data_IF_590167197346
#
_entry.id   IF_590167197346
#
_cell.length_a   1.000
_cell.length_b   1.000
_cell.length_c   1.000
_cell.angle_alpha   90.00
_cell.angle_beta   90.00
_cell.angle_gamma   90.00
#
_symmetry.space_group_name_H-M   'P 1'
#
loop_
_entity.id
_entity.type
_entity.pdbx_description
1 polymer ?
#
# COMPACT_ATOMS: atom_id res chain seq x y z
N UNK A 1 -1.91 12.84 7.95
CA UNK A 1 -1.20 13.22 7.44
C UNK A 1 0.21 13.14 7.29
N UNK A 2 0.54 11.76 8.06
CA UNK A 2 1.72 11.17 7.34
C UNK A 2 1.64 10.90 6.11
N UNK A 3 1.09 9.78 5.14
CA UNK A 3 1.39 10.14 4.01
C UNK A 3 1.65 10.62 3.21
N UNK A 4 1.07 11.91 3.44
CA UNK A 4 1.27 13.06 2.74
C UNK A 4 2.58 13.47 2.78
N UNK A 5 2.52 13.93 3.96
CA UNK A 5 4.26 14.76 4.48
C UNK A 5 5.10 13.82 3.65
N UNK A 6 5.05 12.22 3.93
CA UNK A 6 6.46 11.45 3.35
C UNK A 6 5.77 11.34 1.41
N UNK A 7 4.79 11.56 1.29
CA UNK A 7 5.28 11.57 -0.95
C UNK A 7 5.61 12.91 -1.03
N UNK A 8 5.65 14.08 -0.16
CA UNK A 8 6.10 15.59 -0.52
C UNK A 8 7.98 14.78 -0.29
N UNK A 9 8.29 14.41 0.63
CA UNK A 9 9.47 14.32 0.93
C UNK A 9 10.21 13.23 -0.16
N UNK A 10 9.54 11.94 -0.44
CA UNK A 10 9.34 11.02 -1.49
C UNK A 10 10.23 12.03 -2.62
N UNK A 11 9.27 12.80 -3.36
CA UNK A 11 9.19 13.59 -4.40
C UNK A 11 10.78 14.48 -4.53
N UNK A 12 11.34 15.36 -2.63
CA UNK A 12 12.34 15.71 -3.11
C UNK A 12 13.30 14.72 -3.18
N UNK A 13 13.23 13.30 -2.57
CA UNK A 13 14.34 12.38 -2.98
C UNK A 13 14.65 11.84 -3.86
N UNK A 14 13.57 12.02 -4.83
CA UNK A 14 13.42 11.55 -6.24
C UNK A 14 14.04 12.99 -7.04
N UNK A 15 13.62 14.27 -6.55
CA UNK A 15 14.45 14.93 -7.61
C UNK A 15 15.88 14.98 -7.15
N UNK A 16 16.64 14.67 -5.86
CA UNK A 16 17.83 14.57 -5.62
C UNK A 16 18.47 13.36 -6.38
N UNK A 17 17.76 11.89 -6.63
CA UNK A 17 18.26 11.18 -7.16
C UNK A 17 18.78 11.71 -9.05
N UNK A 18 17.07 12.19 -9.43
CA UNK A 18 17.30 13.18 -10.98
C UNK A 18 18.51 14.08 -11.01
N UNK A 19 18.62 14.82 -10.06
CA UNK A 19 20.33 15.93 -10.33
C UNK A 19 21.22 15.66 -10.11
N UNK A 20 21.47 14.20 -9.27
CA UNK A 20 22.57 13.06 -9.79
C UNK A 20 22.88 13.34 -11.33
N UNK A 21 22.19 13.22 -12.63
CA UNK A 21 22.70 12.72 -13.65
C UNK A 21 22.03 13.63 -14.84
N UNK A 22 20.75 14.14 -14.57
CA UNK A 22 20.54 15.45 -15.37
C UNK A 22 20.03 16.73 -14.56
N UNK A 23 19.70 17.66 -15.49
CA UNK A 23 19.44 19.61 -15.29
C UNK A 23 18.05 19.38 -13.68
N UNK A 24 18.27 20.61 -13.55
CA UNK A 24 17.19 21.05 -12.27
C UNK A 24 15.69 20.82 -12.93
N UNK A 25 15.33 21.22 -14.37
CA UNK A 25 14.12 21.18 -15.23
C UNK A 25 13.65 19.79 -15.22
N UNK A 26 14.88 18.75 -15.38
CA UNK A 26 14.46 17.49 -15.15
C UNK A 26 14.43 16.90 -14.08
N UNK A 27 15.23 17.48 -13.19
CA UNK A 27 14.73 16.38 -11.85
C UNK A 27 13.35 17.36 -10.84
N UNK A 28 12.85 18.15 -11.31
CA UNK A 28 11.88 19.01 -10.98
C UNK A 28 10.60 17.92 -11.57
N UNK A 29 10.54 18.17 -13.25
CA UNK A 29 9.60 16.94 -13.41
C UNK A 29 9.52 15.80 -13.12
N UNK A 30 10.78 15.37 -12.47
CA UNK A 30 10.50 13.92 -11.97
C UNK A 30 9.86 13.45 -10.65
N UNK A 31 10.03 15.12 -10.08
CA UNK A 31 9.20 15.12 -8.77
C UNK A 31 7.73 15.13 -9.03
N UNK A 32 7.62 15.87 -10.02
CA UNK A 32 6.10 16.54 -10.32
C UNK A 32 5.20 15.26 -10.91
N UNK A 33 6.05 14.17 -12.09
CA UNK A 33 5.14 13.45 -11.91
C UNK A 33 5.04 12.15 -11.12
N UNK A 34 6.05 12.02 -9.96
CA UNK A 34 5.66 11.05 -8.65
C UNK A 34 4.66 11.55 -7.76
N UNK A 35 4.75 13.40 -7.91
CA UNK A 35 3.84 13.34 -6.67
C UNK A 35 2.31 13.85 -7.22
N UNK A 36 1.81 13.68 -8.72
CA UNK A 36 0.91 13.67 -9.49
C UNK A 36 0.51 12.42 -10.39
N UNK A 37 0.99 11.68 -10.06
CA UNK A 37 0.38 10.02 -10.44
C UNK A 37 -0.26 9.59 -9.59
N UNK A 38 -1.69 8.91 -10.40
CA UNK A 38 -2.74 8.73 -9.86
C UNK A 38 -2.35 7.97 -8.43
N UNK A 39 -1.65 6.77 -8.57
CA UNK A 39 -1.23 5.95 -7.47
C UNK A 39 -0.92 6.52 -5.85
N UNK A 40 0.04 7.57 -6.59
CA UNK A 40 0.60 8.49 -5.04
C UNK A 40 -0.99 9.39 -4.74
N UNK A 41 -1.56 9.70 -5.55
CA UNK A 41 -2.91 10.30 -4.91
C UNK A 41 -3.69 9.95 -4.14
N UNK A 42 -4.17 8.49 -4.79
CA UNK A 42 -5.10 7.75 -3.89
C UNK A 42 -4.88 6.83 -2.95
N UNK A 43 -3.46 7.06 -2.74
CA UNK A 43 -2.73 6.00 -1.22
C UNK A 43 -1.87 7.03 -0.42
N UNK A 44 -2.06 8.39 -0.69
CA UNK A 44 -1.78 9.64 0.18
C UNK A 44 -2.80 9.82 1.84
N UNK A 45 -3.60 9.70 1.24
CA UNK A 45 -5.23 9.77 2.01
C UNK A 45 -5.46 8.58 3.34
N UNK A 46 -4.51 7.50 3.07
CA UNK A 46 -4.84 6.95 4.28
C UNK A 46 -3.72 6.00 4.79
N UNK A 47 -3.25 5.67 5.95
CA UNK A 47 -2.18 4.97 6.19
C UNK A 47 -1.85 3.42 6.33
N UNK A 48 -1.08 3.23 5.22
CA UNK A 48 -0.94 2.07 5.07
C UNK A 48 0.43 1.64 5.06
N UNK A 49 1.09 1.93 5.42
CA UNK A 49 2.84 2.35 5.34
C UNK A 49 3.52 2.29 4.20
N UNK A 50 3.01 2.08 3.02
CA UNK A 50 3.43 1.78 1.82
C UNK A 50 4.46 3.22 1.39
N UNK A 51 4.25 4.60 2.19
CA UNK A 51 4.49 5.60 1.65
C UNK A 51 5.85 6.06 2.84
N UNK A 52 6.23 5.07 3.53
CA UNK A 52 6.94 5.27 4.83
C UNK A 52 8.50 4.49 4.14
N UNK A 53 7.81 3.13 3.78
CA UNK A 53 8.67 2.05 2.69
C UNK A 53 9.06 2.84 1.45
N UNK A 54 8.45 3.31 0.33
CA UNK A 54 8.83 3.97 -0.28
C UNK A 54 9.83 5.12 -0.26
N UNK A 55 9.54 6.28 0.44
CA UNK A 55 10.29 6.85 1.36
C UNK A 55 11.79 6.54 1.46
N UNK A 56 12.25 5.21 2.56
CA UNK A 56 12.74 4.80 2.88
C UNK A 56 14.14 3.79 1.38
N UNK A 57 12.72 3.36 0.41
CA UNK A 57 13.22 3.11 -0.59
C UNK A 57 14.18 3.54 -1.33
N UNK A 58 13.58 5.03 -1.61
CA UNK A 58 14.36 5.86 -2.41
C UNK A 58 15.54 6.66 -1.97
N UNK A 59 15.40 6.90 -0.63
CA UNK A 59 16.74 6.89 0.57
C UNK A 59 17.80 6.31 0.24
N UNK A 60 17.66 4.96 0.50
CA UNK A 60 18.26 3.85 0.13
C UNK A 60 18.95 4.01 -1.28
N UNK A 61 18.06 4.07 -2.31
CA UNK A 61 18.55 4.09 -3.86
C UNK A 61 19.48 5.30 -3.70
N UNK A 62 19.42 6.56 -3.23
CA UNK A 62 20.13 7.80 -3.26
C UNK A 62 21.66 7.63 -2.61
N UNK A 63 21.36 7.06 -1.41
CA UNK A 63 22.39 6.64 -0.59
C UNK A 63 23.20 6.04 -1.42
N UNK A 64 22.75 4.85 -2.28
CA UNK A 64 23.50 3.63 -2.95
C UNK A 64 24.51 4.39 -4.04
N UNK A 65 24.09 5.05 -4.31
CA UNK A 65 24.28 5.89 -5.28
C UNK A 65 25.45 7.45 -5.22
N UNK A 66 25.71 7.82 -3.73
CA UNK A 66 26.37 8.82 -3.03
C UNK A 66 27.42 8.06 -2.57
N UNK A 67 27.84 6.68 -3.03
CA UNK A 67 28.81 5.98 -2.30
C UNK A 67 28.76 6.11 -0.47
N UNK A 68 27.51 6.04 -0.29
CA UNK A 68 27.28 5.41 1.18
C UNK A 68 26.30 4.37 1.36
N UNK A 69 27.47 3.60 1.20
CA UNK A 69 26.82 2.08 1.51
C UNK A 69 26.42 1.79 2.87
N UNK A 70 26.38 2.40 3.89
CA UNK A 70 26.16 2.04 5.38
C UNK A 70 24.85 2.55 5.70
N UNK A 71 24.83 3.90 5.20
CA UNK A 71 23.50 4.06 5.49
C UNK A 71 22.16 4.06 4.61
N UNK A 72 22.45 3.34 2.95
CA UNK A 72 22.10 2.93 2.21
C UNK A 72 21.17 1.71 3.20
N UNK A 73 22.07 0.56 3.70
CA UNK A 73 21.86 -0.22 3.92
C UNK A 73 20.71 -0.35 5.32
N UNK A 74 21.66 0.35 6.04
CA UNK A 74 20.52 0.91 7.15
C UNK A 74 18.85 1.68 6.52
N UNK A 75 18.96 2.38 5.56
CA UNK A 75 17.63 2.59 5.44
C UNK A 75 16.37 1.24 4.45
N UNK A 76 17.71 0.63 3.74
CA UNK A 76 16.79 -0.55 3.22
C UNK A 76 16.51 -1.64 4.54
N UNK A 77 17.20 -1.82 5.85
CA UNK A 77 16.67 -2.43 6.94
C UNK A 77 15.44 -2.18 7.54
N UNK A 78 15.02 -0.17 7.52
CA UNK A 78 14.25 0.54 7.84
C UNK A 78 13.01 0.09 7.02
N UNK A 79 13.25 -0.40 5.59
CA UNK A 79 12.23 -0.44 4.75
C UNK A 79 11.68 -1.79 4.86
N UNK A 80 12.41 -2.76 5.07
CA UNK A 80 12.38 -4.26 5.31
C UNK A 80 11.20 -4.38 6.72
N UNK A 81 11.88 -3.59 7.85
CA UNK A 81 11.58 -3.63 8.94
C UNK A 81 9.62 -3.18 8.62
N UNK A 82 9.24 -2.34 7.79
CA UNK A 82 8.27 -1.58 7.51
C UNK A 82 7.54 -2.38 7.04
N UNK A 83 7.77 -2.85 5.65
CA UNK A 83 7.19 -3.87 4.93
C UNK A 83 7.94 -4.79 4.32
N UNK A 84 7.81 -6.03 4.37
CA UNK A 84 8.66 -7.17 3.64
C UNK A 84 9.07 -7.39 2.72
N UNK A 85 7.74 -6.65 1.75
CA UNK A 85 7.96 -6.39 0.13
C UNK A 85 9.09 -5.68 -0.29
N UNK A 86 9.71 -4.69 0.75
CA UNK A 86 11.28 -3.82 0.59
C UNK A 86 12.40 -5.13 0.49
N UNK A 87 12.12 -6.51 0.76
CA UNK A 87 13.55 -7.09 0.49
C UNK A 87 13.58 -6.90 -1.15
N UNK A 88 12.61 -6.49 -2.53
CA UNK A 88 12.87 -6.90 -3.48
C UNK A 88 13.66 -5.43 -4.15
N UNK A 89 13.60 -4.55 -3.89
CA UNK A 89 14.21 -3.19 -3.94
C UNK A 89 15.41 -3.05 -3.09
N UNK A 90 15.31 -3.65 -2.00
CA UNK A 90 17.24 -3.99 -1.19
C UNK A 90 17.98 -4.91 -2.41
N UNK A 91 16.71 -5.92 -2.63
CA UNK A 91 17.82 -7.25 -3.67
C UNK A 91 18.60 -6.34 -5.00
N UNK A 92 17.42 -5.46 -5.40
CA UNK A 92 18.14 -4.57 -6.38
C UNK A 92 18.76 -3.52 -6.14
N UNK A 93 18.98 -3.36 -4.86
CA UNK A 93 20.27 -2.36 -4.74
C UNK A 93 22.17 -2.97 -4.53
N UNK A 94 21.49 -4.40 -3.88
CA UNK A 94 22.25 -5.30 -3.58
C UNK A 94 22.99 -6.07 -5.10
N UNK A 95 22.21 -6.24 -6.19
CA UNK A 95 22.29 -6.75 -7.11
C UNK A 95 22.71 -5.57 -8.31
N UNK A 96 22.64 -4.63 -7.76
CA UNK A 96 23.83 -3.18 -8.45
C UNK A 96 25.09 -3.33 -8.32
N UNK A 97 25.11 -2.93 -6.77
CA UNK A 97 26.75 -3.68 -5.94
C UNK A 97 27.39 -4.33 -6.49
N UNK A 98 26.96 -5.70 -6.45
CA UNK A 98 27.36 -7.18 -7.11
C UNK A 98 28.08 -6.66 -8.36
N UNK A 99 27.09 -5.82 -9.63
CA UNK A 99 27.17 -5.66 -10.67
C UNK A 99 28.60 -4.75 -11.03
N UNK A 100 28.56 -3.65 -9.93
CA UNK A 100 29.53 -2.62 -10.06
C UNK A 100 30.79 -3.37 -9.48
N UNK A 101 30.72 -4.27 -8.27
CA UNK A 101 32.20 -4.62 -8.05
C UNK A 101 32.51 -5.55 -9.29
N UNK A 102 31.96 -6.72 -9.98
CA UNK A 102 32.73 -7.48 -11.35
C UNK A 102 33.35 -6.60 -12.62
N UNK A 103 32.21 -5.32 -12.54
CA UNK A 103 32.13 -4.09 -14.07
C UNK A 103 33.76 -3.14 -13.07
N UNK A 104 34.34 -3.21 -12.13
CA UNK A 104 35.21 -2.24 -11.61
C UNK A 104 35.70 -3.35 -10.21
N UNK A 105 37.25 -3.66 -11.26
CA UNK A 105 38.55 -3.85 -10.18
C UNK A 105 39.00 -2.96 -9.18
N UNK A 106 38.18 -3.20 -8.25
CA UNK A 106 38.78 -2.16 -6.76
C UNK A 106 38.36 -2.20 -5.65
N UNK A 107 39.40 -2.45 -4.42
CA UNK A 107 39.49 -3.00 -3.32
C UNK A 107 37.75 -2.10 -2.69
N UNK A 108 37.68 -0.65 -2.90
CA UNK A 108 36.96 -0.13 -2.53
C UNK A 108 35.23 -0.34 -2.27
N UNK A 109 34.80 -1.24 -4.01
CA UNK A 109 33.99 -1.91 -4.19
C UNK A 109 33.42 -2.89 -3.72
N UNK A 110 34.35 -3.91 -2.80
CA UNK A 110 34.27 -4.83 -2.24
C UNK A 110 33.46 -4.40 -0.75
N UNK A 111 34.36 -2.98 0.16
CA UNK A 111 34.03 -2.90 0.96
C UNK A 111 32.41 -1.98 0.68
N UNK A 112 32.03 -1.50 -0.32
CA UNK A 112 30.52 -0.98 -0.69
C UNK A 112 29.40 -2.35 -0.23
N UNK A 113 29.72 -3.51 -1.44
CA UNK A 113 28.64 -4.31 -1.24
C UNK A 113 28.43 -5.53 0.07
N UNK A 114 29.90 -5.23 0.66
CA UNK A 114 30.14 -6.10 2.12
C UNK A 114 29.00 -5.12 3.69
N UNK A 115 29.69 -3.59 3.19
CA UNK A 115 28.98 -2.32 4.30
C UNK A 115 27.55 -2.72 3.68
N UNK A 116 26.96 -2.68 2.79
CA UNK A 116 25.37 -2.62 2.13
C UNK A 116 24.76 -3.60 2.94
N UNK A 117 25.15 -4.78 2.78
CA UNK A 117 24.81 -6.18 3.17
C UNK A 117 24.76 -6.69 4.79
N UNK A 118 25.72 -5.91 5.03
CA UNK A 118 25.96 -6.02 7.03
C UNK A 118 25.17 -4.89 7.44
N UNK A 119 24.98 -3.39 6.98
CA UNK A 119 24.34 -2.28 7.45
C UNK A 119 22.77 -2.96 7.07
N UNK A 120 22.12 -3.65 6.11
CA UNK A 120 20.83 -4.19 6.19
C UNK A 120 20.38 -5.30 6.74
N UNK A 121 21.04 -6.20 6.96
CA UNK A 121 20.90 -7.40 7.54
C UNK A 121 21.25 -6.68 9.58
N UNK A 122 21.66 -6.53 9.71
CA UNK A 122 22.18 -6.43 11.28
C UNK A 122 21.18 -5.37 11.78
N UNK A 123 20.71 -4.58 11.16
CA UNK A 123 19.24 -3.48 12.28
C UNK A 123 18.02 -4.56 12.38
N UNK A 124 17.83 -5.16 10.58
CA UNK A 124 16.55 -6.32 10.43
C UNK A 124 16.78 -7.41 11.61
N UNK A 125 17.80 -7.82 11.53
CA UNK A 125 18.06 -9.10 12.42
C UNK A 125 18.03 -8.58 13.61
N UNK A 126 18.39 -7.73 14.17
CA UNK A 126 18.38 -7.23 15.51
C UNK A 126 16.89 -7.05 16.10
N UNK A 127 15.95 -6.31 15.25
CA UNK A 127 14.61 -6.07 15.81
C UNK A 127 14.13 -7.36 15.55
N UNK A 128 14.13 -8.16 14.28
CA UNK A 128 13.58 -9.50 14.16
C UNK A 128 13.96 -10.18 15.43
N UNK A 129 14.93 -10.66 15.71
CA UNK A 129 14.99 -11.18 16.63
C UNK A 129 14.80 -10.85 18.38
N UNK A 130 14.67 -10.09 18.34
CA UNK A 130 13.27 -8.86 19.73
C UNK A 130 12.30 -9.19 19.34
N UNK A 131 11.93 -9.02 18.74
CA UNK A 131 10.35 -9.35 18.49
C UNK A 131 10.21 -11.07 18.55
N UNK A 132 10.80 -12.10 17.73
CA UNK A 132 10.42 -13.24 17.94
C UNK A 132 10.79 -13.51 19.77
N UNK A 133 11.64 -13.38 20.40
CA UNK A 133 11.84 -13.88 21.85
C UNK A 133 11.06 -12.91 22.72
N UNK A 134 10.52 -11.63 22.74
CA UNK A 134 9.75 -10.84 23.50
C UNK A 134 8.20 -11.78 22.70
N UNK A 135 7.78 -12.18 21.85
CA UNK A 135 6.35 -12.39 21.70
C UNK A 135 6.21 -14.50 21.88
N UNK A 136 7.16 -14.93 22.41
CA UNK A 136 7.28 -16.17 22.49
C UNK A 136 7.42 -16.98 21.06
N UNK A 137 7.77 -16.75 20.43
CA UNK A 137 7.98 -17.24 18.74
C UNK A 137 6.65 -16.83 18.08
N UNK A 138 5.63 -16.30 18.38
CA UNK A 138 4.26 -15.76 17.62
C UNK A 138 5.15 -14.79 16.01
N UNK A 139 5.81 -13.86 16.71
CA UNK A 139 6.16 -12.95 15.10
C UNK A 139 6.61 -13.91 13.82
N UNK A 140 7.39 -14.87 14.32
CA UNK A 140 7.83 -16.02 13.05
C UNK A 140 6.68 -16.11 12.12
N UNK A 141 5.54 -16.66 13.09
CA UNK A 141 4.43 -17.24 11.99
C UNK A 141 3.69 -15.85 11.77
N UNK A 142 3.17 -14.84 12.44
CA UNK A 142 2.27 -14.08 12.21
C UNK A 142 2.37 -13.03 11.45
N UNK A 143 4.04 -12.85 11.22
CA UNK A 143 4.81 -11.85 10.79
C UNK A 143 5.50 -11.95 8.94
N UNK A 144 6.29 -13.30 9.56
CA UNK A 144 7.58 -13.45 8.41
C UNK A 144 6.42 -15.10 7.42
N UNK A 145 5.86 -15.38 8.25
CA UNK A 145 5.27 -16.69 7.23
C UNK A 145 4.20 -16.28 6.75
N UNK A 146 3.10 -15.89 7.70
CA UNK A 146 1.62 -15.19 7.62
C UNK A 146 1.77 -14.47 6.51
N UNK A 147 2.93 -13.65 5.71
CA UNK A 147 2.60 -12.54 5.05
C UNK A 147 3.82 -12.97 3.77
N UNK A 148 4.85 -14.14 3.71
CA UNK A 148 5.12 -15.17 2.86
C UNK A 148 3.90 -15.79 2.41
N UNK A 149 3.21 -16.36 2.90
CA UNK A 149 2.32 -17.19 2.77
C UNK A 149 0.98 -16.68 1.30
N UNK A 150 1.79 -16.87 0.13
CA UNK A 150 1.31 -16.70 -0.98
C UNK A 150 -0.10 -17.49 -1.19
N UNK A 151 -1.23 -17.40 -0.15
CA UNK A 151 -2.24 -17.92 -0.03
C UNK A 151 -3.33 -16.86 -1.15
N UNK A 152 -4.01 -17.17 -2.54
CA UNK A 152 -4.38 -16.17 -3.29
C UNK A 152 -5.87 -16.11 -2.15
N UNK A 153 -5.57 -14.80 -2.06
CA UNK A 153 -7.09 -14.38 -1.54
C UNK A 153 -8.06 -14.26 -2.35
N UNK A 154 -9.37 -14.74 -2.86
CA UNK A 154 -10.20 -14.81 -3.02
C UNK A 154 -10.48 -12.81 -3.22
N UNK A 155 -10.41 -11.91 -4.68
CA UNK A 155 -10.04 -11.23 -4.53
C UNK A 155 -9.90 -10.78 -5.86
N UNK A 156 -9.31 -9.34 -6.57
CA UNK A 156 -9.85 -8.61 -8.03
C UNK A 156 -8.31 -9.10 -8.93
N UNK A 157 -8.68 -10.15 -9.81
CA UNK A 157 -7.84 -10.34 -10.52
C UNK A 157 -6.50 -9.66 -10.88
N UNK A 158 -5.44 -9.76 -11.23
CA UNK A 158 -3.87 -9.31 -10.64
C UNK A 158 -4.38 -8.44 -12.46
N UNK A 159 -4.81 -8.85 -13.60
CA UNK A 159 -5.04 -8.39 -14.85
C UNK A 159 -5.73 -7.04 -14.52
N UNK A 160 -6.81 -7.16 -14.13
CA UNK A 160 -7.75 -6.08 -13.90
C UNK A 160 -7.36 -4.93 -12.97
N UNK A 161 -6.51 -5.27 -11.91
CA UNK A 161 -5.45 -4.46 -11.15
C UNK A 161 -4.39 -3.62 -12.01
N UNK A 162 -4.12 -4.35 -12.82
CA UNK A 162 -2.69 -3.78 -13.79
C UNK A 162 -3.44 -2.95 -15.06
N UNK A 163 -4.71 -3.24 -15.16
CA UNK A 163 -5.41 -2.88 -16.30
C UNK A 163 -5.88 -1.31 -15.28
N UNK A 164 -5.94 -1.32 -14.22
CA UNK A 164 -6.55 -0.16 -13.75
C UNK A 164 -5.30 0.71 -13.56
N UNK A 165 -4.08 0.39 -13.20
CA UNK A 165 -3.24 1.46 -12.49
C UNK A 165 -2.28 1.41 -14.05
N UNK A 166 -2.07 0.99 -15.32
CA UNK A 166 -2.01 1.27 -16.72
C UNK A 166 -2.92 2.05 -17.60
N UNK A 167 -4.34 2.22 -16.90
CA UNK A 167 -5.13 3.31 -17.32
C UNK A 167 -4.92 4.93 -16.77
N UNK A 168 -4.86 4.81 -15.51
CA UNK A 168 -4.38 5.90 -15.08
C UNK A 168 -3.66 6.36 -14.89
N UNK A 169 -2.21 5.89 -14.92
CA UNK A 169 -0.65 5.97 -14.71
C UNK A 169 0.17 5.80 -16.10
N UNK A 170 -1.36 5.97 -17.47
CA UNK A 170 -0.67 5.39 -18.58
C UNK A 170 0.59 6.17 -19.02
N UNK A 171 0.70 7.49 -18.96
CA UNK A 171 1.33 8.65 -19.18
C UNK A 171 2.51 8.32 -18.54
N UNK A 172 2.89 7.82 -17.79
CA UNK A 172 4.30 7.40 -16.85
C UNK A 172 4.41 6.08 -17.42
N UNK A 173 3.68 5.56 -17.45
CA UNK A 173 4.14 3.84 -18.24
C UNK A 173 4.74 3.98 -19.37
N UNK A 174 3.89 4.91 -20.44
CA UNK A 174 4.28 4.94 -21.86
C UNK A 174 5.64 5.83 -21.71
N UNK A 175 5.74 6.50 -21.26
CA UNK A 175 7.61 7.74 -21.21
C UNK A 175 8.49 6.75 -20.89
N UNK A 176 8.27 5.84 -19.82
CA UNK A 176 9.25 4.84 -19.43
C UNK A 176 9.52 3.85 -20.28
N UNK A 177 8.34 3.21 -21.04
CA UNK A 177 8.75 2.33 -22.03
C UNK A 177 9.64 3.14 -23.18
N UNK A 178 9.22 4.33 -23.22
CA UNK A 178 9.54 5.20 -24.65
C UNK A 178 11.46 5.38 -23.99
N UNK A 179 11.36 5.67 -22.43
CA UNK A 179 13.02 5.79 -21.88
C UNK A 179 13.75 4.60 -22.47
N UNK A 180 13.17 3.42 -22.25
CA UNK A 180 14.02 1.90 -22.38
C UNK A 180 14.31 1.84 -23.82
N UNK A 181 13.30 2.69 -24.99
CA UNK A 181 13.52 2.29 -26.18
C UNK A 181 14.65 3.46 -27.07
N UNK A 182 14.25 4.49 -26.57
CA UNK A 182 15.25 5.56 -26.88
C UNK A 182 16.24 6.51 -26.22
N UNK A 183 16.46 5.82 -24.98
CA UNK A 183 17.35 7.16 -23.81
C UNK A 183 18.24 6.29 -23.43
N UNK A 184 19.18 6.62 -22.91
CA UNK A 184 20.78 6.67 -22.18
C UNK A 184 20.53 5.65 -21.28
N UNK A 185 21.19 4.65 -20.91
CA UNK A 185 20.57 3.64 -20.10
C UNK A 185 21.79 3.89 -18.71
N UNK A 186 22.90 3.65 -18.71
CA UNK A 186 23.98 3.53 -18.28
C UNK A 186 24.00 4.51 -17.25
N UNK A 187 23.43 5.94 -17.36
CA UNK A 187 23.31 6.82 -15.99
C UNK A 187 22.25 6.46 -15.16
N UNK A 188 21.34 5.21 -14.90
CA UNK A 188 20.03 4.93 -14.18
C UNK A 188 20.52 3.49 -13.76
N UNK A 189 21.28 3.00 -13.90
CA UNK A 189 21.96 1.83 -13.42
C UNK A 189 21.22 0.94 -12.22
N UNK A 190 21.32 1.79 -11.40
CA UNK A 190 20.29 1.40 -9.88
C UNK A 190 19.07 1.37 -9.81
N UNK A 191 18.63 2.70 -10.71
CA UNK A 191 17.01 2.01 -10.63
C UNK A 191 16.94 1.23 -11.70
N UNK A 192 17.19 0.93 -12.53
CA UNK A 192 16.82 -0.21 -13.42
C UNK A 192 17.16 -1.27 -12.75
N UNK A 193 18.01 -1.71 -12.35
CA UNK A 193 17.85 -2.70 -11.21
C UNK A 193 16.92 -3.17 -10.21
N UNK A 194 16.75 -1.64 -9.20
CA UNK A 194 15.62 -1.77 -8.62
C UNK A 194 14.25 -1.92 -9.24
N UNK A 195 13.82 -1.41 -10.57
CA UNK A 195 12.75 -1.61 -11.37
C UNK A 195 12.45 -2.96 -11.52
N UNK A 196 13.91 -3.44 -12.38
CA UNK A 196 13.86 -4.84 -12.71
C UNK A 196 13.50 -6.14 -11.68
N UNK A 197 13.92 -5.66 -10.64
CA UNK A 197 13.52 -6.82 -9.49
C UNK A 197 12.16 -6.27 -9.04
N UNK A 198 11.78 -4.71 -8.55
CA UNK A 198 10.21 -4.99 -8.53
C UNK A 198 8.87 -5.73 -9.70
N UNK A 199 9.67 -5.90 -10.76
CA UNK A 199 8.93 -6.43 -11.79
C UNK A 199 9.14 -7.98 -11.34
N UNK A 200 10.10 -8.55 -11.40
CA UNK A 200 10.06 -10.02 -10.50
C UNK A 200 9.16 -9.78 -9.19
N UNK A 201 8.70 -9.65 -8.43
CA UNK A 201 7.81 -8.99 -7.41
C UNK A 201 6.60 -9.27 -7.74
N UNK A 202 6.32 -8.41 -8.92
CA UNK A 202 4.73 -8.22 -9.64
C UNK A 202 4.29 -9.76 -10.43
N UNK A 203 5.29 -10.14 -10.40
CA UNK A 203 5.32 -11.65 -11.64
C UNK A 203 4.91 -12.49 -10.04
N UNK A 204 5.71 -12.80 -9.39
CA UNK A 204 5.78 -13.97 -8.18
C UNK A 204 4.72 -13.87 -7.21
N UNK A 205 4.74 -12.50 -6.66
CA UNK A 205 3.80 -12.15 -5.45
C UNK A 205 2.07 -12.56 -5.80
N UNK A 206 1.56 -13.83 -5.33
CA UNK A 206 0.16 -14.17 -5.49
C UNK A 206 -1.19 -13.07 -5.19
N UNK A 207 -1.07 -12.38 -3.96
CA UNK A 207 -2.24 -11.12 -3.62
C UNK A 207 -1.91 -9.73 -3.82
N UNK A 208 -1.66 -9.66 -5.00
CA UNK A 208 -1.29 -8.12 -5.76
C UNK A 208 -2.50 -7.44 -5.45
N UNK A 209 -2.04 -6.30 -4.74
CA UNK A 209 -3.24 -4.38 -4.47
C UNK A 209 -2.85 -3.45 -5.71
N UNK A 210 -3.48 -3.24 -5.68
CA UNK A 210 -3.25 -1.63 -6.39
C UNK A 210 -2.16 -0.44 -5.76
N UNK A 211 -2.15 -0.90 -4.32
CA UNK A 211 -1.28 0.35 -3.60
C UNK A 211 0.09 -0.39 -3.70
N UNK A 212 0.66 -1.63 -4.12
CA UNK A 212 1.90 -1.62 -4.53
C UNK A 212 2.36 -1.28 -5.89
N UNK A 213 1.91 -0.89 -6.82
CA UNK A 213 2.51 -0.01 -7.68
C UNK A 213 3.06 1.19 -7.84
N UNK A 214 2.51 1.84 -5.57
CA UNK A 214 3.19 2.46 -5.59
C UNK A 214 5.25 2.69 -5.45
N UNK A 215 5.60 1.32 -5.51
CA UNK A 215 6.57 0.79 -5.28
C UNK A 215 7.34 1.31 -6.60
N UNK A 216 7.04 0.77 -8.32
CA UNK A 216 7.17 1.75 -8.91
C UNK A 216 7.11 3.07 -9.33
N UNK A 217 6.54 3.73 -8.91
CA UNK A 217 5.87 5.18 -9.07
C UNK A 217 6.99 5.54 -9.43
N UNK A 218 8.13 6.25 -8.22
CA UNK A 218 8.85 7.16 -8.25
C UNK A 218 10.21 6.71 -9.21
N UNK A 219 10.30 5.14 -10.01
CA UNK A 219 11.02 4.79 -10.64
C UNK A 219 10.49 5.21 -12.48
N UNK A 220 9.40 5.15 -12.76
CA UNK A 220 8.57 5.21 -13.61
C UNK A 220 8.87 7.13 -13.86
N UNK A 221 8.66 7.77 -12.59
CA UNK A 221 9.13 8.86 -12.78
C UNK A 221 9.99 9.54 -13.30
N UNK A 222 11.22 9.10 -12.68
CA UNK A 222 12.35 9.07 -12.97
C UNK A 222 12.63 8.73 -14.37
N UNK A 223 12.21 7.61 -14.75
CA UNK A 223 12.37 7.44 -16.37
C UNK A 223 11.56 8.24 -17.81
N UNK A 224 10.11 8.53 -16.92
CA UNK A 224 9.79 9.22 -18.08
C UNK A 224 10.39 10.65 -17.97
N UNK A 225 10.89 11.42 -17.11
CA UNK A 225 11.64 12.81 -17.09
C UNK A 225 13.04 12.86 -17.93
N UNK A 226 13.28 11.78 -18.05
CA UNK A 226 14.57 11.54 -18.64
C UNK A 226 13.99 11.28 -19.72
N UNK A 227 12.82 10.88 -20.24
CA UNK A 227 12.50 10.68 -21.74
C UNK A 227 12.49 11.55 -22.08
N UNK A 228 11.38 13.08 -21.79
CA UNK A 228 11.60 13.87 -22.00
C UNK A 228 12.74 14.82 -21.86
N UNK A 229 13.60 14.58 -21.47
CA UNK A 229 15.06 15.23 -21.32
C UNK A 229 15.89 15.10 -22.73
N UNK A 230 15.56 13.33 -23.21
CA UNK A 230 15.76 13.00 -24.34
C UNK A 230 15.26 13.90 -25.42
N UNK A 231 14.18 13.88 -25.64
CA UNK A 231 13.24 14.18 -26.70
C UNK A 231 13.54 15.98 -26.68
N UNK A 232 13.67 16.51 -26.00
CA UNK A 232 14.44 17.96 -26.05
C UNK A 232 15.67 18.14 -26.71
N UNK A 233 16.22 17.04 -26.44
CA UNK A 233 17.89 17.22 -27.25
C UNK A 233 17.67 16.92 -28.57
N UNK A 234 16.98 15.80 -28.86
CA UNK A 234 16.59 15.42 -30.14
C UNK A 234 15.84 16.38 -31.12
N UNK A 235 14.91 17.19 -30.40
CA UNK A 235 13.70 18.10 -30.87
C UNK A 235 14.56 19.56 -31.46
N UNK A 236 14.67 19.92 -32.80
CA UNK A 236 14.75 21.35 -32.75
C UNK A 236 14.05 22.20 -32.34
N UNK A 237 13.21 22.32 -32.19
CA UNK A 237 11.98 23.12 -31.28
C UNK A 237 11.83 23.25 -29.52
N UNK A 238 12.93 23.76 -29.16
CA UNK A 238 12.71 23.31 -27.35
C UNK A 238 11.28 23.74 -26.86
N UNK A 239 10.39 24.53 -27.47
CA UNK A 239 9.17 25.39 -27.03
C UNK A 239 8.15 23.94 -27.20
N UNK A 240 8.22 23.38 -27.96
CA UNK A 240 7.21 21.95 -28.40
C UNK A 240 7.25 21.48 -26.93
N UNK A 241 8.67 20.82 -26.50
CA UNK A 241 9.14 19.94 -25.60
C UNK A 241 8.16 20.14 -23.86
N UNK A 242 8.18 21.67 -24.20
CA UNK A 242 7.59 22.58 -22.94
C UNK A 242 6.02 22.31 -22.79
N UNK A 243 5.48 22.36 -24.17
CA UNK A 243 4.22 22.22 -24.47
C UNK A 243 3.87 20.61 -24.16
N UNK A 244 4.75 19.78 -24.34
CA UNK A 244 4.54 18.07 -24.24
C UNK A 244 4.52 18.06 -22.77
N UNK A 245 5.65 18.35 -22.28
CA UNK A 245 5.58 18.56 -20.54
C UNK A 245 4.33 19.46 -19.99
N UNK A 246 3.59 20.45 -20.44
CA UNK A 246 2.33 21.31 -19.71
C UNK A 246 1.44 20.27 -19.96
N UNK A 247 1.53 19.94 -21.39
CA UNK A 247 0.56 18.64 -21.56
C UNK A 247 0.35 17.32 -20.67
N UNK A 248 1.33 16.94 -20.34
CA UNK A 248 1.26 15.87 -19.46
C UNK A 248 1.22 16.34 -17.63
N UNK A 249 1.41 17.64 -16.83
CA UNK A 249 1.04 18.24 -15.98
C UNK A 249 -0.57 18.16 -16.44
N UNK A 250 -0.97 18.54 -17.45
CA UNK A 250 -2.80 18.91 -17.55
C UNK A 250 -3.30 17.47 -17.25
N UNK A 251 -2.93 16.34 -17.88
CA UNK A 251 -2.82 14.91 -17.94
C UNK A 251 -3.15 14.81 -16.27
N UNK A 252 -1.62 14.94 -15.79
CA UNK A 252 -1.79 14.50 -14.23
C UNK A 252 -2.22 14.73 -13.12
N UNK A 253 -3.05 16.40 -13.42
CA UNK A 253 -3.92 17.69 -13.04
C UNK A 253 -5.44 16.55 -13.33
N UNK A 254 -6.04 16.15 -14.49
CA UNK A 254 -6.61 15.34 -14.72
C UNK A 254 -7.17 14.19 -13.58
N UNK A 255 -6.13 13.55 -13.25
CA UNK A 255 -5.74 12.48 -12.28
C UNK A 255 -5.85 13.18 -10.51
N UNK A 256 -5.98 14.12 -10.24
CA UNK A 256 -6.01 14.84 -9.29
C UNK A 256 -7.72 15.04 -9.28
N UNK A 257 -8.39 15.73 -10.26
CA UNK A 257 -9.76 15.70 -10.21
C UNK A 257 -10.42 14.47 -10.11
N UNK A 258 -10.18 13.90 -11.08
CA UNK A 258 -10.87 12.29 -10.53
C UNK A 258 -11.08 11.87 -9.39
N UNK A 259 -9.66 11.66 -8.75
CA UNK A 259 -9.39 11.12 -7.30
C UNK A 259 -10.91 12.27 -6.44
N UNK A 260 -10.58 13.28 -6.19
CA UNK A 260 -11.33 14.28 -5.59
C UNK A 260 -13.19 13.86 -5.65
N UNK A 261 -13.18 13.85 -6.80
CA UNK A 261 -14.49 13.74 -7.29
C UNK A 261 -15.34 12.18 -6.89
N UNK A 262 -14.22 10.50 -7.12
CA UNK A 262 -14.89 9.78 -7.12
C UNK A 262 -14.47 8.73 -6.11
N UNK A 263 -13.21 9.02 -5.07
CA UNK A 263 -11.79 8.08 -4.43
C UNK A 263 -11.87 9.21 -3.16
N UNK A 264 -12.09 10.43 -3.31
CA UNK A 264 -11.26 10.70 -2.13
C UNK A 264 -12.23 10.57 -0.75
N UNK A 265 -13.87 10.66 -0.79
CA UNK A 265 -14.84 9.93 0.22
C UNK A 265 -14.57 8.08 0.63
N UNK A 266 -13.93 7.48 -0.34
CA UNK A 266 -14.27 6.25 -0.89
C UNK A 266 -13.77 5.42 0.79
N UNK A 267 -13.01 6.11 1.71
CA UNK A 267 -12.62 5.76 2.68
C UNK A 267 -13.23 6.57 4.08
N UNK A 268 -14.16 7.24 4.00
CA UNK A 268 -14.95 7.51 5.01
C UNK A 268 -16.36 7.34 5.07
N UNK A 269 -16.72 6.83 6.72
CA UNK A 269 -17.52 7.07 6.91
C UNK A 269 -18.41 7.93 6.98
N UNK A 270 -19.61 7.76 6.43
CA UNK A 270 -20.04 9.07 5.97
C UNK A 270 -21.47 9.18 7.19
N UNK A 271 -21.96 8.46 7.70
CA UNK A 271 -23.16 8.38 8.39
C UNK A 271 -22.57 7.97 10.02
N UNK A 272 -21.33 8.46 10.57
CA UNK A 272 -20.29 8.06 11.41
C UNK A 272 -21.06 8.41 12.91
N UNK A 273 -21.67 10.00 12.95
CA UNK A 273 -22.21 10.26 13.58
C UNK A 273 -23.43 9.56 14.43
N UNK A 274 -24.13 9.24 13.02
CA UNK A 274 -25.56 8.69 13.37
C UNK A 274 -25.39 7.11 13.66
N UNK A 275 -23.91 6.24 13.40
CA UNK A 275 -23.79 5.18 13.74
C UNK A 275 -23.21 5.35 15.51
N UNK A 276 -22.79 6.20 15.94
CA UNK A 276 -22.52 6.29 17.22
C UNK A 276 -23.22 6.41 18.14
N UNK A 277 -24.63 7.31 17.57
CA UNK A 277 -26.15 7.70 18.50
C UNK A 277 -26.53 6.06 18.36
N UNK A 278 -26.69 5.46 17.57
CA UNK A 278 -27.38 4.09 17.38
C UNK A 278 -26.89 3.44 17.95
N UNK A 279 -25.59 3.20 18.28
CA UNK A 279 -24.98 2.38 19.40
C UNK A 279 -24.71 2.80 21.11
N UNK A 280 -24.70 3.54 21.14
CA UNK A 280 -25.21 4.55 22.29
C UNK A 280 -26.70 4.50 22.76
N UNK A 281 -27.71 4.63 22.16
CA UNK A 281 -29.05 4.10 22.11
C UNK A 281 -29.68 2.94 22.21
N UNK A 282 -28.93 1.67 22.11
CA UNK A 282 -29.28 0.50 21.60
C UNK A 282 -28.12 -0.31 22.71
N UNK A 283 -27.06 -0.04 22.81
CA UNK A 283 -26.08 -0.46 23.80
C UNK A 283 -25.89 0.28 25.00
N UNK A 284 -25.35 -0.43 26.04
CA UNK A 284 -24.52 -0.22 27.13
C UNK A 284 -22.91 -0.19 27.43
N UNK A 285 -22.06 0.61 28.01
CA UNK A 285 -20.55 0.54 28.07
C UNK A 285 -19.64 -0.53 28.05
N UNK A 286 -20.45 -2.18 28.74
CA UNK A 286 -19.81 -3.03 29.20
C UNK A 286 -20.14 -3.86 27.84
N UNK A 287 -21.15 -3.54 27.01
CA UNK A 287 -21.68 -4.37 25.99
C UNK A 287 -20.40 -4.38 24.97
N UNK A 288 -20.08 -5.64 24.21
CA UNK A 288 -19.48 -5.64 23.21
C UNK A 288 -19.64 -5.39 21.47
N UNK A 289 -19.18 -4.82 20.89
CA UNK A 289 -19.79 -4.77 19.43
C UNK A 289 -18.19 -5.97 18.82
N UNK A 290 -19.03 -6.15 17.70
CA UNK A 290 -18.11 -7.23 16.56
C UNK A 290 -18.36 -7.11 15.09
N UNK A 291 -17.72 -6.68 13.87
CA UNK A 291 -17.69 -6.83 12.46
C UNK A 291 -16.66 -5.96 11.85
N UNK A 292 -17.18 -5.60 11.12
CA UNK A 292 -16.02 -5.37 9.70
C UNK A 292 -14.80 -4.28 10.32
N UNK A 293 -14.13 -4.78 10.14
CA UNK A 293 -12.32 -4.56 10.76
C UNK A 293 -12.79 -2.56 10.49
N UNK A 294 -13.10 -2.17 9.66
CA UNK A 294 -13.15 -0.90 8.97
C UNK A 294 -13.81 -0.09 9.96
N UNK A 295 -14.77 -0.65 10.22
CA UNK A 295 -15.77 0.28 10.97
C UNK A 295 -15.77 -0.08 12.50
N UNK A 296 -15.87 -1.41 13.16
CA UNK A 296 -16.12 -1.39 14.70
C UNK A 296 -14.75 -1.17 15.33
N UNK A 297 -13.65 -0.95 15.50
CA UNK A 297 -12.42 -0.57 15.82
C UNK A 297 -12.74 0.47 16.15
N UNK A 298 -12.97 1.95 15.40
CA UNK A 298 -13.43 2.96 15.13
C UNK A 298 -14.64 3.82 16.83
N UNK A 299 -15.67 2.73 16.20
CA UNK A 299 -17.05 2.63 16.76
C UNK A 299 -16.83 2.42 17.84
N UNK A 300 -15.60 1.06 18.22
CA UNK A 300 -15.47 1.04 19.81
C UNK A 300 -15.02 2.01 20.32
N UNK A 301 -13.99 2.82 19.99
CA UNK A 301 -13.35 3.50 21.16
C UNK A 301 -13.90 4.03 20.94
N UNK A 302 -14.56 5.35 20.03
CA UNK A 302 -15.47 6.48 20.15
C UNK A 302 -16.38 6.30 21.33
N UNK A 303 -17.52 5.25 21.27
CA UNK A 303 -18.06 4.96 22.01
C UNK A 303 -17.90 4.26 23.15
N UNK A 304 -16.44 3.91 23.71
CA UNK A 304 -16.08 3.36 24.82
C UNK A 304 -16.41 2.09 24.65
N UNK A 305 -17.27 1.24 24.03
CA UNK A 305 -17.10 -0.38 23.97
C UNK A 305 -16.25 -1.20 24.17
N UNK A 306 -16.25 -2.47 24.64
CA UNK A 306 -15.03 -3.63 23.78
C UNK A 306 -15.64 -4.67 22.32
N UNK A 307 -14.17 -4.65 21.78
CA UNK A 307 -14.56 -5.64 20.79
C UNK A 307 -14.54 -6.63 20.91
N UNK A 308 -15.72 -8.16 20.43
CA UNK A 308 -15.73 -9.01 21.49
C UNK A 308 -14.81 -10.13 21.23
N UNK A 309 -14.11 -10.97 22.12
CA UNK A 309 -13.05 -11.83 21.87
C UNK A 309 -11.72 -11.02 21.25
N UNK A 310 -11.80 -9.40 21.61
CA UNK A 310 -10.25 -8.92 21.25
C UNK A 310 -10.38 -9.34 19.66
N UNK A 311 -11.30 -9.58 18.84
CA UNK A 311 -10.80 -9.72 17.44
C UNK A 311 -11.20 -8.28 16.34
N UNK A 312 -9.98 -8.09 16.42
CA UNK A 312 -10.11 -6.38 16.06
C UNK A 312 -10.08 -6.55 14.11
N UNK A 313 -9.57 -7.33 13.80
CA UNK A 313 -9.29 -7.22 12.09
C UNK A 313 -9.91 -8.61 11.61
N UNK A 314 -11.46 -8.04 11.61
CA UNK A 314 -11.75 -9.20 10.43
C UNK A 314 -11.89 -9.44 9.17
N UNK A 315 -10.65 -9.03 8.64
CA UNK A 315 -10.20 -9.19 7.61
C UNK A 315 -10.34 -10.71 6.69
N UNK A 316 -10.88 -10.96 5.45
CA UNK A 316 -10.81 -12.46 4.93
C UNK A 316 -10.06 -13.22 5.12
N UNK A 317 -8.80 -12.50 4.67
CA UNK A 317 -7.43 -13.09 5.10
C UNK A 317 -7.11 -14.06 5.99
N UNK A 318 -7.49 -13.30 7.11
CA UNK A 318 -7.37 -14.10 8.59
C UNK A 318 -8.05 -15.13 8.79
N UNK A 319 -9.03 -15.40 8.21
CA UNK A 319 -10.24 -16.58 8.33
C UNK A 319 -9.40 -17.74 7.21
N UNK A 320 -8.99 -17.38 5.97
CA UNK A 320 -8.31 -17.94 4.64
C UNK A 320 -7.79 -18.83 4.92
N UNK A 321 -6.32 -17.62 6.16
CA UNK A 321 -5.00 -18.49 6.50
C UNK A 321 -4.99 -19.45 7.44
N UNK A 322 -6.61 -19.61 8.10
CA UNK A 322 -6.17 -19.99 9.21
C UNK A 322 -5.80 -19.77 10.80
N UNK A 323 -5.86 -18.10 10.68
CA UNK A 323 -5.32 -17.58 11.61
C UNK A 323 -6.96 -17.34 12.31
N UNK A 324 -7.93 -17.18 11.97
CA UNK A 324 -9.35 -17.58 12.93
C UNK A 324 -9.97 -18.11 12.12
N UNK A 325 -9.98 -19.09 13.13
CA UNK A 325 -11.11 -20.29 12.97
C UNK A 325 -12.62 -19.43 13.58
N UNK A 326 -13.52 -19.49 11.87
CA UNK A 326 -14.41 -19.37 11.98
C UNK A 326 -15.54 -19.53 13.01
N UNK A 327 -15.65 -21.15 13.74
CA UNK A 327 -16.66 -21.70 14.61
C UNK A 327 -16.01 -21.03 15.71
N UNK A 328 -14.87 -20.91 16.08
CA UNK A 328 -14.60 -20.16 17.24
C UNK A 328 -15.09 -18.48 17.35
N UNK A 329 -14.41 -17.98 16.44
CA UNK A 329 -15.44 -16.56 15.96
C UNK A 329 -16.81 -16.65 16.39
N UNK A 330 -17.53 -17.19 15.45
CA UNK A 330 -18.87 -17.43 15.79
C UNK A 330 -19.33 -17.51 16.82
N UNK A 331 -19.29 -18.38 17.71
CA UNK A 331 -18.96 -18.38 19.03
C UNK A 331 -18.61 -17.18 19.77
N UNK A 332 -17.75 -16.87 19.99
CA UNK A 332 -17.49 -15.21 20.53
C UNK A 332 -18.46 -14.09 20.31
N UNK A 333 -18.94 -14.33 18.79
CA UNK A 333 -19.72 -13.11 18.91
C UNK A 333 -21.11 -13.93 19.10
N UNK A 334 -21.66 -15.24 18.99
CA UNK A 334 -23.04 -15.33 19.84
C UNK A 334 -22.66 -14.80 21.58
N UNK A 335 -21.51 -15.20 22.07
CA UNK A 335 -22.09 -14.77 23.64
C UNK A 335 -21.70 -13.66 23.95
N UNK A 336 -20.80 -12.49 23.35
CA UNK A 336 -20.57 -11.80 23.81
C UNK A 336 -21.10 -10.28 23.05
N UNK A 337 -21.24 -10.47 21.63
CA UNK A 337 -21.57 -9.07 20.67
C UNK A 337 -23.09 -9.17 21.09
N UNK A 338 -23.30 -7.73 21.40
CA UNK A 338 -24.48 -7.39 21.45
C UNK A 338 -24.77 -6.33 20.51
N UNK A 339 -24.25 -5.50 19.28
CA UNK A 339 -24.01 -5.78 17.86
C UNK A 339 -23.03 -5.95 16.94
N UNK A 340 -23.94 -6.11 15.72
CA UNK A 340 -22.76 -7.05 14.90
C UNK A 340 -22.89 -6.04 13.84
N UNK A 341 -21.41 -5.27 13.11
CA UNK A 341 -21.52 -4.63 11.87
C UNK A 341 -21.27 -5.71 10.50
N UNK A 342 -21.78 -5.47 9.59
CA UNK A 342 -21.54 -6.27 8.09
C UNK A 342 -21.46 -5.34 7.06
N UNK A 343 -20.36 -5.20 6.29
CA UNK A 343 -20.60 -4.92 4.91
C UNK A 343 -21.25 -5.94 3.96
N UNK A 344 -21.92 -5.40 3.30
CA UNK A 344 -22.94 -6.19 1.81
C UNK A 344 -22.48 -5.90 0.65
N UNK A 345 -22.88 -6.43 -0.32
CA UNK A 345 -22.88 -5.91 -1.62
C UNK A 345 -24.59 -6.62 -1.89
N UNK A 346 -25.31 -5.46 -2.17
CA UNK A 346 -26.66 -5.91 -2.55
C UNK A 346 -27.06 -5.41 -3.98
N UNK A 347 -27.62 -6.01 -4.55
CA UNK A 347 -28.23 -5.60 -6.49
C UNK A 347 -29.13 -4.75 -6.50
N UNK A 348 -29.52 -4.70 -7.69
CA UNK A 348 -30.24 -3.48 -8.13
C UNK A 348 -31.55 -3.96 -7.79
N UNK A 349 -32.26 -5.38 -6.87
CA UNK A 349 -33.27 -6.01 -7.02
C UNK A 349 -33.19 -5.85 -5.78
N UNK A 350 -32.53 -5.43 -4.47
CA UNK A 350 -32.38 -5.59 -3.35
C UNK A 350 -31.61 -7.16 -2.60
N UNK A 351 -31.14 -7.66 -4.21
CA UNK A 351 -30.65 -9.29 -3.16
C UNK A 351 -29.12 -9.08 -2.79
N UNK A 352 -29.25 -9.87 -1.61
CA UNK A 352 -27.29 -9.85 -1.32
C UNK A 352 -26.93 -10.54 -1.89
N UNK A 353 -25.82 -10.18 -2.63
CA UNK A 353 -24.98 -10.73 -3.63
C UNK A 353 -23.83 -11.00 -2.61
N UNK A 354 -23.33 -10.61 -1.54
CA UNK A 354 -21.54 -10.51 -1.17
C UNK A 354 -21.76 -10.22 0.00
N UNK A 355 -21.42 -10.66 1.29
CA UNK A 355 -20.80 -10.24 2.78
C UNK A 355 -19.63 -11.06 3.25
N UNK A 356 -19.20 -10.02 4.43
CA UNK A 356 -17.81 -10.59 4.69
C UNK A 356 -17.67 -12.04 5.08
N UNK A 357 -17.22 -12.03 5.44
CA UNK A 357 -16.94 -14.16 5.94
C UNK A 357 -17.08 -14.34 6.93
N UNK A 358 -17.21 -13.58 7.93
CA UNK A 358 -17.71 -14.05 9.13
C UNK A 358 -19.12 -14.39 9.35
N UNK A 359 -19.89 -13.25 8.46
CA UNK A 359 -21.13 -13.60 8.45
C UNK A 359 -21.08 -15.04 8.20
N UNK A 360 -22.11 -16.05 8.81
CA UNK A 360 -22.73 -16.59 8.53
C UNK A 360 -24.25 -16.64 8.56
N UNK A 361 -25.15 -17.79 7.76
CA UNK A 361 -26.74 -17.95 8.05
C UNK A 361 -27.33 -17.55 9.41
N UNK A 362 -26.33 -19.05 10.07
CA UNK A 362 -26.18 -19.34 11.41
C UNK A 362 -25.99 -18.34 12.23
N UNK A 363 -25.37 -16.94 11.72
CA UNK A 363 -25.32 -15.11 12.96
C UNK A 363 -26.32 -14.85 12.58
N UNK A 364 -27.27 -14.55 11.21
CA UNK A 364 -28.35 -13.85 10.98
C UNK A 364 -29.40 -14.51 11.48
N UNK A 365 -29.35 -15.81 11.56
CA UNK A 365 -30.46 -16.08 12.12
C UNK A 365 -30.71 -16.07 13.79
N UNK A 366 -29.64 -15.40 14.18
CA UNK A 366 -29.78 -15.37 16.21
C UNK A 366 -29.99 -13.81 16.56
N UNK A 367 -29.73 -12.86 15.43
CA UNK A 367 -29.45 -11.50 15.55
C UNK A 367 -30.63 -10.33 14.58
N UNK A 368 -31.18 -9.78 15.13
CA UNK A 368 -32.33 -8.81 14.13
C UNK A 368 -31.66 -7.36 13.69
N UNK A 369 -31.93 -7.26 12.27
CA UNK A 369 -31.64 -6.16 11.73
C UNK A 369 -32.14 -4.47 12.55
N UNK A 370 -31.05 -4.06 12.63
CA UNK A 370 -31.89 -2.51 13.47
C UNK A 370 -32.01 -1.45 12.41
N UNK A 371 -30.23 -1.38 11.45
CA UNK A 371 -30.28 -0.43 10.62
C UNK A 371 -29.59 -0.73 9.34
N UNK A 372 -29.32 0.01 8.63
CA UNK A 372 -28.84 -0.26 7.28
C UNK A 372 -28.10 0.89 7.10
N UNK A 373 -26.97 1.24 6.76
CA UNK A 373 -26.49 2.83 6.01
C UNK A 373 -25.82 2.30 4.10
N UNK A 374 -26.09 3.10 3.96
CA UNK A 374 -25.52 3.07 2.16
C UNK A 374 -24.30 3.42 2.55
N UNK A 375 -23.45 2.69 1.65
CA UNK A 375 -21.68 2.89 1.56
C UNK A 375 -21.79 3.59 0.09
N UNK A 376 -20.92 4.72 -0.07
CA UNK A 376 -21.09 5.46 -1.25
C UNK A 376 -19.05 5.44 -1.50
N UNK A 377 -19.40 4.72 -2.92
CA UNK A 377 -18.13 4.81 -3.72
C UNK A 377 -17.12 3.86 -2.97
N UNK A 378 -17.37 2.51 -2.12
CA UNK A 378 -16.78 1.71 -2.07
C UNK A 378 -16.75 0.47 -3.19
N UNK A 379 -15.54 -0.40 -3.23
CA UNK A 379 -15.15 -1.21 -4.13
C UNK A 379 -15.76 -2.19 -3.78
N UNK A 380 -16.29 -2.81 -2.77
CA UNK A 380 -16.45 -4.31 -2.24
C UNK A 380 -17.39 -4.22 -1.62
N UNK A 381 -18.60 -3.70 -1.10
CA UNK A 381 -19.69 -3.27 -0.46
C UNK A 381 -20.35 -2.01 -1.01
N UNK A 382 -21.61 -2.38 -0.66
CA UNK A 382 -22.62 -1.03 -0.57
C UNK A 382 -23.35 -0.74 0.10
N UNK A 383 -23.45 -1.52 1.46
CA UNK A 383 -24.03 -1.67 2.19
C UNK A 383 -23.40 -1.84 3.53
N UNK A 384 -23.74 -1.07 4.51
CA UNK A 384 -23.66 -1.38 6.23
C UNK A 384 -24.80 -1.65 6.69
N UNK A 385 -24.55 -3.15 6.76
CA UNK A 385 -25.71 -3.67 7.80
C UNK A 385 -25.45 -3.38 9.75
N UNK A 386 -26.26 -3.17 10.28
CA UNK A 386 -25.92 -3.39 12.01
C UNK A 386 -27.03 -3.87 12.37
N UNK A 387 -26.58 -5.24 13.16
CA UNK A 387 -27.31 -6.10 13.58
C UNK A 387 -27.50 -5.87 15.12
N UNK A 388 -28.50 -6.11 15.68
CA UNK A 388 -28.70 -6.60 17.47
C UNK A 388 -28.90 -7.85 17.44
N UNK A 389 -27.60 -8.46 18.48
CA UNK A 389 -27.55 -9.44 19.22
C UNK A 389 -28.06 -9.48 19.90
N UNK A 390 -29.11 -10.35 20.72
CA UNK A 390 -29.56 -10.39 22.30
C UNK A 390 -29.51 -11.84 22.80
N UNK A 391 -28.95 -11.65 23.95
CA UNK A 391 -29.76 -12.68 24.92
C UNK A 391 -31.25 -11.99 25.00
N UNK A 392 -31.88 -13.91 25.21
CA UNK A 392 -32.90 -13.43 24.27
C UNK A 392 -34.26 -12.22 25.13
N UNK A 393 -34.78 -11.38 24.66
CA UNK A 393 -35.83 -10.79 25.40
C UNK A 393 -36.79 -11.49 25.77
N UNK A 394 -37.01 -11.46 27.50
CA UNK A 394 -37.25 -12.27 28.23
C UNK A 394 -39.23 -11.26 27.49
N UNK A 395 -39.60 -13.02 27.23
CA UNK A 395 -40.92 -12.56 26.96
C UNK A 395 -42.14 -12.00 28.18
#
# INVERSE_FOLDING_TARGET
MVPILLSVWTSFVVFKIARLYGGFRQALLASVFFLFSFCCLTTSDYSSGVHISIFLITCMVYLARTGRPVASGFFGSLALLTRLYAMFPVAGVGLFLLYEYFQKRGVSLRNNLFMFSLSACIPFLLVSLFLYFHSGGAYLQDILLFRLSLIPVSGIPKLRILQFFVRWDLLLAACSILFFLFGARKKLLPEIFVFAVLLIFFIVYQDLYYLYFMLLTPFLALFSANFIAVLRRRLEKPNTVFLIAFIIILLLFHNLVFYVLNHATASRILFLDELLYLVESTSSRDDALFGSYEVVPLVALLTGRRVAGNIVDTNNKNFMTGVYDKATVQKSVKTEARLVFSKMVVDSRGEVVGHEIFLDSNLVGSCTLIATYPIINDYSANLLAVWGCGYRLAS
#
